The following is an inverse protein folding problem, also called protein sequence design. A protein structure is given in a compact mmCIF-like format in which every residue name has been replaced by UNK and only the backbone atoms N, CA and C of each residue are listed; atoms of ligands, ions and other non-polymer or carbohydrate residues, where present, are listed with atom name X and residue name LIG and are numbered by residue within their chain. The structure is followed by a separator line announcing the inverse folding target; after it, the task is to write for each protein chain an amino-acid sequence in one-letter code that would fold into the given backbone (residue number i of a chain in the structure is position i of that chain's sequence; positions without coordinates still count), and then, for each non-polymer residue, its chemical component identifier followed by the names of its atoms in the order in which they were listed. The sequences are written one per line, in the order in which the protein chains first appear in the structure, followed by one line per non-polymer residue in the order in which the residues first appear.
data_IF_087084214308
#
_entry.id   IF_087084214308
#
_cell.length_a   1.000
_cell.length_b   1.000
_cell.length_c   1.000
_cell.angle_alpha   90.00
_cell.angle_beta   90.00
_cell.angle_gamma   90.00
#
_symmetry.space_group_name_H-M   'P 1'
#
loop_
_entity.id
_entity.type
_entity.pdbx_description
1 polymer ?
#
# COMPACT_ATOMS: atom_id res chain seq x y z
N UNK A 1 -7.95 -15.94 -2.95
CA UNK A 1 -8.77 -14.64 -2.43
C UNK A 1 -8.32 -14.10 -1.45
N UNK A 2 -7.03 -15.07 -0.34
CA UNK A 2 -6.53 -14.36 0.65
C UNK A 2 -5.44 -12.99 0.56
N UNK A 3 -4.74 -13.24 -0.36
CA UNK A 3 -4.07 -11.92 -0.65
C UNK A 3 -4.72 -10.51 -0.82
N UNK A 4 -5.76 -10.84 -1.55
CA UNK A 4 -6.40 -10.04 -1.75
C UNK A 4 -7.33 -9.28 -0.57
N UNK A 5 -7.97 -9.98 0.22
CA UNK A 5 -8.25 -10.00 1.19
C UNK A 5 -7.80 -9.02 2.63
N UNK A 6 -6.54 -9.74 2.61
CA UNK A 6 -5.27 -9.07 3.12
C UNK A 6 -4.67 -7.93 2.78
N UNK A 7 -4.57 -6.99 1.83
CA UNK A 7 -4.79 -6.17 0.79
C UNK A 7 -5.41 -5.16 1.57
N UNK A 8 -6.82 -5.34 1.21
CA UNK A 8 -7.81 -4.40 1.33
C UNK A 8 -7.88 -4.09 2.76
N UNK A 9 -7.90 -4.92 3.50
CA UNK A 9 -8.14 -4.78 5.35
C UNK A 9 -6.67 -4.09 5.59
N UNK A 10 -5.52 -4.60 5.42
CA UNK A 10 -4.26 -3.44 5.87
C UNK A 10 -4.66 -1.82 4.72
N UNK A 11 -5.16 -1.73 3.85
CA UNK A 11 -5.66 -0.75 3.31
C UNK A 11 -6.73 0.26 3.99
N UNK A 12 -7.75 -0.23 4.50
CA UNK A 12 -8.84 0.06 5.41
C UNK A 12 -8.32 0.28 6.62
N UNK A 13 -7.39 -0.04 7.39
CA UNK A 13 -7.41 -0.20 8.43
C UNK A 13 -6.55 1.33 8.61
N UNK A 14 -5.34 1.20 7.96
CA UNK A 14 -4.95 2.73 7.47
C UNK A 14 -5.67 4.02 7.20
N UNK A 15 -6.78 3.85 6.14
CA UNK A 15 -7.31 5.18 5.88
C UNK A 15 -8.31 5.13 6.68
N UNK A 16 -8.56 4.35 7.89
CA UNK A 16 -9.81 4.73 9.06
C UNK A 16 -8.89 5.01 10.18
N UNK A 17 -7.34 5.01 10.35
CA UNK A 17 -6.51 5.98 11.51
C UNK A 17 -6.45 4.16 12.21
N UNK A 18 -7.42 3.30 12.19
CA UNK A 18 -6.96 2.44 13.54
C UNK A 18 -5.68 1.74 13.61
N UNK A 19 -4.86 1.64 12.58
CA UNK A 19 -3.45 1.57 12.73
C UNK A 19 -2.17 2.28 12.24
N UNK A 20 -1.07 2.31 12.56
CA UNK A 20 -0.15 3.25 11.96
C UNK A 20 0.12 2.99 10.54
N UNK A 21 0.83 3.97 9.92
CA UNK A 21 1.18 3.70 8.48
C UNK A 21 2.41 2.99 8.00
N UNK A 22 2.29 2.07 7.17
CA UNK A 22 3.31 1.08 7.12
C UNK A 22 3.31 0.84 5.46
N UNK A 23 4.82 0.32 4.80
CA UNK A 23 4.45 0.58 3.72
C UNK A 23 3.78 -0.76 2.92
N UNK A 24 2.78 -0.25 2.03
CA UNK A 24 2.54 -1.71 1.05
C UNK A 24 3.18 -1.37 -0.30
N UNK A 25 3.82 -2.79 -0.27
CA UNK A 25 4.37 -3.21 -1.14
C UNK A 25 3.90 -4.60 -2.26
N UNK A 26 3.51 -3.87 -3.44
CA UNK A 26 3.04 -5.42 -4.07
C UNK A 26 3.88 -5.49 -4.90
N UNK A 27 4.46 -6.64 -5.42
CA UNK A 27 5.74 -7.42 -6.53
C UNK A 27 5.07 -7.75 -7.54
N UNK A 28 5.35 -7.47 -9.08
CA UNK A 28 5.14 -7.29 -10.15
C UNK A 28 4.37 -6.90 -10.81
N UNK A 29 4.55 -5.73 -11.23
CA UNK A 29 3.89 -4.90 -11.82
C UNK A 29 3.18 -4.92 -12.95
N UNK A 30 3.19 -6.03 -13.88
CA UNK A 30 2.36 -6.40 -14.81
C UNK A 30 0.99 -7.51 -14.01
N UNK A 31 1.31 -7.58 -13.44
CA UNK A 31 0.26 -8.64 -12.22
C UNK A 31 -0.88 -7.47 -11.59
N UNK A 32 -0.46 -6.64 -10.85
CA UNK A 32 -1.39 -5.52 -10.42
C UNK A 32 -1.94 -4.64 -10.93
N UNK A 33 -0.92 -4.57 -12.50
CA UNK A 33 -1.10 -3.11 -12.99
C UNK A 33 -2.94 -2.72 -13.22
N UNK A 34 -3.96 -4.12 -13.92
CA UNK A 34 -5.10 -4.28 -14.06
C UNK A 34 -6.26 -3.89 -12.93
N UNK A 35 -5.46 -4.10 -11.44
CA UNK A 35 -6.44 -4.15 -10.30
C UNK A 35 -5.95 -2.29 -10.18
N UNK A 36 -5.03 -1.99 -9.83
CA UNK A 36 -4.56 -0.52 -9.81
C UNK A 36 -5.19 0.23 -10.58
N UNK A 37 -5.11 0.31 -11.90
CA UNK A 37 -5.90 0.83 -12.99
C UNK A 37 -7.16 1.19 -12.89
N UNK A 38 -8.07 -0.46 -12.24
CA UNK A 38 -9.41 0.06 -12.01
C UNK A 38 -9.62 0.74 -10.85
N UNK A 39 -8.48 0.90 -9.87
CA UNK A 39 -8.87 1.44 -8.30
C UNK A 39 -8.84 3.04 -8.53
N UNK A 40 -7.69 3.30 -9.61
CA UNK A 40 -7.57 4.73 -10.24
C UNK A 40 -8.50 5.87 -10.87
N UNK A 41 -9.24 4.55 -11.94
CA UNK A 41 -10.45 5.27 -12.96
C UNK A 41 -11.95 4.88 -12.37
N UNK A 42 -11.86 3.54 -11.36
CA UNK A 42 -13.50 3.71 -10.87
C UNK A 42 -13.45 4.51 -9.72
N UNK A 43 -12.99 3.66 -8.98
CA UNK A 43 -12.75 3.95 -7.50
C UNK A 43 -12.73 5.21 -6.73
N UNK A 44 -11.52 5.87 -7.31
CA UNK A 44 -11.16 6.93 -7.35
C UNK A 44 -11.88 8.17 -8.19
N UNK A 45 -12.62 7.69 -8.96
CA UNK A 45 -13.28 8.62 -10.48
C UNK A 45 -14.78 8.45 -9.64
N UNK A 46 -15.06 7.71 -8.71
CA UNK A 46 -16.75 7.66 -7.76
C UNK A 46 -16.94 8.34 -6.64
N UNK A 47 -15.83 8.64 -6.21
CA UNK A 47 -15.01 9.42 -4.83
C UNK A 47 -15.27 8.39 -3.90
N UNK A 48 -15.04 6.89 -4.23
CA UNK A 48 -14.60 5.63 -2.92
C UNK A 48 -13.79 5.75 -2.15
N UNK A 49 -12.63 6.68 -2.46
CA UNK A 49 -11.37 6.48 -1.98
C UNK A 49 -10.70 8.22 -2.45
N UNK A 50 -9.58 8.59 -1.31
CA UNK A 50 -8.75 9.76 -2.03
C UNK A 50 -7.85 9.57 -2.58
N UNK A 51 -7.20 10.32 -3.26
CA UNK A 51 -5.70 10.41 -4.34
C UNK A 51 -4.63 9.87 -3.64
N UNK A 52 -4.74 10.73 -2.07
CA UNK A 52 -3.59 10.15 -1.18
C UNK A 52 -3.90 8.86 -0.42
N UNK A 53 -4.67 8.48 -0.50
CA UNK A 53 -5.02 6.73 -0.59
C UNK A 53 -4.10 5.86 -1.28
N UNK A 54 -4.02 6.24 -2.82
CA UNK A 54 -3.18 5.49 -3.38
C UNK A 54 -1.59 5.49 -3.10
N UNK A 55 -1.22 6.53 -2.11
CA UNK A 55 0.27 6.61 -2.05
C UNK A 55 0.37 5.98 -0.77
N UNK A 56 -0.56 5.14 -0.63
CA UNK A 56 -0.62 3.95 0.48
C UNK A 56 0.72 2.40 -0.20
N UNK A 57 -0.04 2.34 -1.45
CA UNK A 57 0.89 0.88 -2.37
C UNK A 57 1.90 1.36 -3.59
N UNK A 58 3.05 0.88 -3.11
CA UNK A 58 4.57 0.74 -3.88
C UNK A 58 3.98 -0.81 -5.16
N UNK A 59 4.16 -0.05 -6.11
CA UNK A 59 4.25 -1.55 -6.82
C UNK A 59 5.77 -1.66 -7.40
N UNK A 60 6.34 -2.85 -7.21
CA UNK A 60 8.07 -2.63 -7.64
C UNK A 60 8.31 -4.58 -8.25
N UNK A 61 9.17 -4.30 -9.16
CA UNK A 61 9.55 -5.18 -9.76
C UNK A 61 10.72 -6.53 -9.32
N UNK A 62 11.41 -6.13 -8.32
CA UNK A 62 12.61 -6.57 -7.61
C UNK A 62 12.83 -6.47 -6.08
N UNK A 63 13.85 -7.32 -5.76
CA UNK A 63 13.71 -7.48 -3.96
C UNK A 63 14.26 -6.42 -3.32
N UNK A 64 15.08 -5.83 -4.20
CA UNK A 64 16.19 -4.63 -4.19
C UNK A 64 15.21 -3.21 -3.51
N UNK A 65 14.11 -3.00 -4.23
CA UNK A 65 13.48 -2.25 -4.45
C UNK A 65 12.18 -2.25 -3.07
N UNK A 66 12.19 -3.52 -2.88
CA UNK A 66 11.11 -3.45 -1.84
C UNK A 66 12.10 -3.17 -0.29
N UNK A 67 13.40 -3.60 -0.29
CA UNK A 67 14.43 -3.24 0.93
C UNK A 67 14.38 -1.03 0.55
N UNK A 68 14.71 -1.20 -0.41
CA UNK A 68 14.91 0.28 -0.72
C UNK A 68 13.61 0.89 0.18
N UNK A 69 12.54 0.43 -0.07
CA UNK A 69 11.16 0.95 0.40
C UNK A 69 11.29 1.14 1.95
N UNK A 70 11.38 -0.06 2.43
CA UNK A 70 11.19 -0.52 3.99
C UNK A 70 11.96 0.41 4.50
N UNK A 71 13.50 0.66 4.31
CA UNK A 71 14.69 0.96 4.62
C UNK A 71 14.38 2.67 4.82
N UNK A 72 13.96 3.00 3.68
CA UNK A 72 13.22 4.44 3.66
C UNK A 72 12.02 4.62 4.51
N UNK A 73 11.28 4.08 4.52
CA UNK A 73 10.24 4.00 5.79
C UNK A 73 10.74 4.77 7.19
N UNK A 74 11.48 3.48 7.48
CA UNK A 74 11.97 3.46 8.87
C UNK A 74 13.25 4.14 9.08
N UNK A 75 14.29 4.68 8.19
CA UNK A 75 14.99 5.91 8.60
C UNK A 75 14.31 7.03 9.17
N UNK A 76 13.09 7.08 9.03
CA UNK A 76 12.58 8.68 8.88
C UNK A 76 11.37 8.22 10.14
N UNK A 77 11.26 7.46 10.76
CA UNK A 77 10.17 6.86 11.79
C UNK A 77 11.54 5.97 13.01
N UNK A 78 10.99 6.26 13.93
CA UNK A 78 11.70 6.13 15.36
C UNK A 78 11.46 4.75 15.70
N UNK A 79 11.79 3.48 15.57
CA UNK A 79 11.38 2.35 15.64
C UNK A 79 11.10 2.17 16.96
N UNK A 80 9.88 2.20 17.67
CA UNK A 80 9.11 1.85 18.56
C UNK A 80 8.96 0.47 18.79
N UNK A 81 9.43 -0.11 19.86
CA UNK A 81 9.25 -1.66 20.56
C UNK A 81 7.65 -1.74 20.39
N UNK A 82 6.91 -2.50 19.88
CA UNK A 82 5.48 -3.13 20.37
C UNK A 82 6.03 -4.01 21.44
N UNK A 83 6.21 -3.04 22.61
CA UNK A 83 6.16 -4.26 23.50
C UNK A 83 5.13 -3.15 24.80
#
# INVERSE_FOLDING_TARGET
FGTLDELFEAITLIQTNKIGRFPIILVGTDFWKGLIDWIKETMLGAGNISASDLDLIRIVDSAEQVVEIIDAFYKGHTLSPNF
#
